data_IF_765660359195
#
_entry.id   IF_765660359195
#
_cell.length_a   1.000
_cell.length_b   1.000
_cell.length_c   1.000
_cell.angle_alpha   90.00
_cell.angle_beta   90.00
_cell.angle_gamma   90.00
#
_symmetry.space_group_name_H-M   'P 1'
#
loop_
_entity.id
_entity.type
_entity.pdbx_description
1 polymer ?
#
# COMPACT_ATOMS: atom_id res chain seq x y z
N UNK A 1 -5.26 14.04 -3.30
CA UNK A 1 -4.31 12.94 -3.33
C UNK A 1 -5.63 11.70 -3.69
N UNK A 2 -4.90 11.69 -5.22
CA UNK A 2 -5.92 10.33 -6.21
C UNK A 2 -4.73 9.02 -5.96
N UNK A 3 -5.73 8.00 -5.64
CA UNK A 3 -5.34 6.68 -5.88
C UNK A 3 -4.73 6.06 -6.82
N UNK A 4 -3.57 5.66 -6.47
CA UNK A 4 -2.44 5.24 -7.89
C UNK A 4 -2.37 4.21 -7.84
N UNK A 5 -2.54 2.80 -9.30
CA UNK A 5 -1.80 1.74 -10.03
C UNK A 5 -0.86 1.75 -9.83
N UNK A 6 0.34 1.01 -9.30
CA UNK A 6 1.48 0.96 -9.56
C UNK A 6 2.06 -0.82 -9.21
N UNK A 7 3.11 -0.51 -10.31
CA UNK A 7 3.85 -1.49 -10.05
C UNK A 7 4.65 -2.76 -8.79
N UNK A 8 3.91 -3.54 -8.66
CA UNK A 8 4.27 -3.88 -7.33
C UNK A 8 4.35 -5.63 -7.65
N UNK A 9 5.84 -6.21 -6.73
CA UNK A 9 6.03 -7.37 -6.89
C UNK A 9 6.17 -7.96 -5.69
N UNK A 10 5.90 -9.28 -5.62
CA UNK A 10 6.25 -10.40 -4.19
C UNK A 10 7.66 -10.82 -3.90
N UNK A 11 8.20 -10.41 -3.05
CA UNK A 11 9.06 -11.26 -2.64
C UNK A 11 8.92 -11.94 -1.09
N UNK A 12 8.61 -13.53 -1.29
CA UNK A 12 8.22 -14.29 0.19
C UNK A 12 6.99 -13.15 0.73
N UNK A 13 7.52 -12.52 1.86
CA UNK A 13 5.97 -12.14 2.72
C UNK A 13 6.28 -10.72 2.65
N UNK A 14 7.20 -10.01 1.46
CA UNK A 14 7.55 -8.54 1.35
C UNK A 14 6.79 -8.66 0.51
N UNK A 15 5.76 -7.17 0.42
CA UNK A 15 5.42 -6.31 -0.77
C UNK A 15 5.96 -5.22 -1.03
N UNK A 16 7.03 -5.23 -2.82
CA UNK A 16 7.75 -4.39 -2.96
C UNK A 16 7.09 -3.13 -3.95
N UNK A 17 6.95 -2.03 -3.68
CA UNK A 17 6.40 -0.98 -4.64
C UNK A 17 7.62 0.06 -5.08
N UNK A 18 7.12 0.20 -6.45
CA UNK A 18 7.81 0.80 -6.86
C UNK A 18 8.53 2.25 -6.79
N UNK A 19 6.86 2.73 -5.79
CA UNK A 19 6.51 4.28 -5.74
C UNK A 19 6.80 4.87 -4.33
N UNK A 20 7.07 5.71 -3.21
CA UNK A 20 6.89 6.17 -2.06
C UNK A 20 5.59 6.76 -2.02
N UNK A 21 4.58 6.32 -1.60
CA UNK A 21 3.49 6.87 -0.80
C UNK A 21 3.43 7.58 0.48
N UNK A 22 2.77 8.40 0.69
CA UNK A 22 2.38 9.08 2.14
C UNK A 22 1.41 8.43 3.32
N UNK A 23 0.52 7.47 2.21
CA UNK A 23 -0.27 6.40 2.77
C UNK A 23 -0.93 5.24 1.55
N UNK A 24 -0.52 4.21 1.99
CA UNK A 24 -1.23 2.87 0.73
C UNK A 24 -2.65 2.11 1.57
N UNK A 25 -3.23 1.57 0.82
CA UNK A 25 -4.37 1.05 1.12
C UNK A 25 -3.92 -1.21 0.69
N UNK A 26 -4.23 -1.80 1.72
CA UNK A 26 -3.93 -3.05 1.48
C UNK A 26 -5.29 -3.45 1.25
N UNK A 27 -5.81 -3.94 0.97
CA UNK A 27 -6.99 -4.93 0.62
C UNK A 27 -6.76 -6.38 0.41
N UNK A 28 -6.85 -7.31 2.31
CA UNK A 28 -7.00 -8.68 1.88
C UNK A 28 -8.43 -9.16 1.64
N UNK A 29 -8.61 -10.47 1.11
CA UNK A 29 -9.47 -11.41 0.94
C UNK A 29 -10.30 -10.71 -0.23
N UNK A 30 -11.16 -12.13 -0.56
CA UNK A 30 -11.77 -12.02 -2.00
C UNK A 30 -13.41 -12.26 -2.17
N UNK A 31 -14.13 -12.52 -0.97
CA UNK A 31 -15.57 -13.46 -1.06
C UNK A 31 -16.13 -12.56 0.00
N UNK A 32 -16.64 -12.84 1.03
CA UNK A 32 -17.41 -12.34 2.44
C UNK A 32 -16.98 -11.53 3.28
N UNK A 33 -15.53 -11.14 3.08
CA UNK A 33 -15.25 -11.06 4.42
C UNK A 33 -13.57 -9.99 3.68
N UNK A 34 -13.46 -8.90 3.18
CA UNK A 34 -12.19 -8.21 2.62
C UNK A 34 -11.78 -7.00 4.40
N UNK A 35 -10.49 -7.48 4.16
CA UNK A 35 -10.05 -6.61 5.54
C UNK A 35 -9.26 -5.51 4.46
N UNK A 36 -9.45 -4.74 5.00
CA UNK A 36 -8.63 -3.31 4.75
C UNK A 36 -7.81 -3.01 5.53
N UNK A 37 -6.35 -2.64 5.28
CA UNK A 37 -4.97 -2.30 6.21
C UNK A 37 -4.65 -0.97 5.44
N UNK A 38 -4.70 0.12 5.77
CA UNK A 38 -4.38 1.20 6.07
C UNK A 38 -2.73 1.52 6.37
N UNK A 39 -1.40 1.44 5.83
CA UNK A 39 -0.57 1.60 5.98
C UNK A 39 0.30 3.45 5.72
N UNK A 40 -0.04 3.90 6.87
CA UNK A 40 0.37 5.05 6.56
C UNK A 40 2.49 5.64 6.94
N UNK A 41 2.77 5.95 6.43
CA UNK A 41 4.31 6.73 6.77
C UNK A 41 4.49 7.34 7.80
N UNK A 42 4.78 6.90 9.24
CA UNK A 42 5.54 7.73 10.06
C UNK A 42 6.84 8.24 10.38
N UNK A 43 7.73 8.58 9.42
CA UNK A 43 8.75 8.80 9.40
C UNK A 43 8.05 10.90 8.63
N UNK A 44 7.41 11.16 9.12
CA UNK A 44 7.12 12.97 8.77
C UNK A 44 7.34 13.48 7.23
N UNK A 45 8.33 12.78 6.17
CA UNK A 45 8.42 13.42 4.98
C UNK A 45 7.14 13.49 4.28
N UNK A 46 6.58 14.69 3.91
CA UNK A 46 5.07 14.69 3.22
C UNK A 46 6.34 13.93 1.65
N UNK A 47 5.33 13.43 0.79
CA UNK A 47 5.08 13.70 -0.38
C UNK A 47 5.49 14.93 -1.37
N UNK A 48 6.76 15.12 -1.42
CA UNK A 48 7.07 16.17 -2.39
C UNK A 48 6.46 16.00 -3.92
#
# INVERSE_FOLDING_TARGET
GESQIVNSRIHQHILIVDRLFGAAELRLGGSDRQQTVRIVRTDGRPAS
#
